data_IF_246291167211
#
_entry.id   IF_246291167211
#
_cell.length_a   1.000
_cell.length_b   1.000
_cell.length_c   1.000
_cell.angle_alpha   90.00
_cell.angle_beta   90.00
_cell.angle_gamma   90.00
#
_symmetry.space_group_name_H-M   'P 1'
#
loop_
_entity.id
_entity.type
_entity.pdbx_description
1 polymer ?
#
# COMPACT_ATOMS: atom_id res chain seq x y z
N UNK A 1 -21.92 3.59 9.98
CA UNK A 1 -20.65 3.66 8.92
C UNK A 1 -20.64 4.57 8.41
N UNK A 2 -19.98 5.88 8.01
CA UNK A 2 -19.75 7.00 7.40
C UNK A 2 -18.43 6.94 6.53
N UNK A 3 -18.71 7.34 5.25
CA UNK A 3 -17.78 7.18 4.03
C UNK A 3 -16.70 8.13 4.66
N UNK A 4 -15.07 7.70 4.74
CA UNK A 4 -14.12 8.40 5.48
C UNK A 4 -13.63 9.49 4.86
N UNK A 5 -14.07 9.29 3.59
CA UNK A 5 -13.59 10.97 2.60
C UNK A 5 -14.42 11.77 2.57
N UNK A 6 -15.97 11.83 2.53
CA UNK A 6 -16.97 12.75 1.96
C UNK A 6 -17.77 12.85 3.57
N UNK A 7 -17.66 12.08 4.52
CA UNK A 7 -18.65 11.81 5.75
C UNK A 7 -20.09 11.47 5.62
N UNK A 8 -20.57 11.03 4.35
CA UNK A 8 -21.95 10.13 4.03
C UNK A 8 -22.35 9.37 4.74
N UNK A 9 -23.68 9.02 5.49
CA UNK A 9 -23.98 7.75 5.89
C UNK A 9 -23.76 6.33 4.91
N UNK A 10 -23.16 5.46 4.92
CA UNK A 10 -22.88 4.62 4.25
C UNK A 10 -24.26 3.44 4.01
N UNK A 11 -24.88 2.96 3.08
CA UNK A 11 -26.41 2.30 3.45
C UNK A 11 -26.31 1.32 2.07
N UNK A 12 -26.84 0.52 1.72
CA UNK A 12 -26.58 -0.61 0.79
C UNK A 12 -26.74 -0.09 -0.73
N UNK A 13 -27.35 0.76 -1.17
CA UNK A 13 -27.44 1.66 -2.00
C UNK A 13 -25.90 2.45 -2.78
N UNK A 14 -25.20 3.43 -1.73
CA UNK A 14 -24.31 3.84 -1.51
C UNK A 14 -22.86 3.47 -1.70
N UNK A 15 -23.07 2.20 -0.38
CA UNK A 15 -21.35 2.00 -0.55
C UNK A 15 -20.96 1.07 -1.26
N UNK A 16 -19.51 1.31 -1.70
CA UNK A 16 -18.60 0.58 -2.60
C UNK A 16 -18.29 -0.43 -1.60
N UNK A 17 -17.33 -1.38 -2.65
CA UNK A 17 -16.42 -2.42 -1.93
C UNK A 17 -15.25 -2.30 -2.96
N UNK A 18 -14.26 -1.94 -1.81
CA UNK A 18 -13.29 -1.61 -2.15
C UNK A 18 -12.08 -3.04 -2.15
N UNK A 19 -11.16 -2.75 -3.09
CA UNK A 19 -9.88 -3.75 -3.45
C UNK A 19 -9.01 -2.85 -1.93
N UNK A 20 -8.13 -3.35 -1.18
CA UNK A 20 -7.30 -2.77 -0.61
C UNK A 20 -6.28 -2.37 -1.13
N UNK A 21 -5.27 -3.61 -1.66
CA UNK A 21 -4.92 -3.15 -3.08
C UNK A 21 -5.59 -3.23 -4.43
N UNK A 22 -4.93 -2.55 -5.14
CA UNK A 22 -5.86 -2.60 -6.91
C UNK A 22 -5.67 -3.64 -6.93
N UNK A 23 -6.58 -4.21 -7.26
CA UNK A 23 -6.92 -5.79 -8.32
C UNK A 23 -6.15 -6.24 -9.52
N UNK A 24 -6.24 -4.74 -9.91
CA UNK A 24 -4.89 -4.74 -11.54
C UNK A 24 -3.50 -5.03 -10.78
N UNK A 25 -3.34 -4.89 -9.60
CA UNK A 25 -2.05 -5.01 -9.22
C UNK A 25 -1.64 -6.25 -8.61
N UNK A 26 -3.01 -6.93 -8.47
CA UNK A 26 -2.48 -8.32 -8.00
C UNK A 26 -3.39 -8.54 -6.24
N UNK A 27 -3.94 -7.25 -6.67
CA UNK A 27 -5.12 -7.05 -4.92
C UNK A 27 -6.02 -8.03 -4.85
N UNK A 28 -6.46 -9.00 -3.83
CA UNK A 28 -7.62 -9.68 -3.64
C UNK A 28 -8.49 -9.48 -2.44
N UNK A 29 -7.88 -9.04 -1.02
CA UNK A 29 -9.08 -8.44 -0.12
C UNK A 29 -9.22 -7.43 -0.24
N UNK A 30 -10.88 -7.16 0.30
CA UNK A 30 -12.24 -6.59 -0.12
C UNK A 30 -11.98 -6.03 1.12
N UNK A 31 -12.16 -4.58 1.20
CA UNK A 31 -12.75 -3.97 2.41
C UNK A 31 -14.16 -3.59 2.20
N UNK A 32 -15.13 -3.27 2.76
CA UNK A 32 -16.12 -2.87 2.90
C UNK A 32 -16.77 -2.09 4.23
N UNK A 33 -17.99 -0.96 3.77
CA UNK A 33 -18.24 0.00 4.11
C UNK A 33 -17.35 0.97 4.64
N UNK A 34 -16.19 0.99 3.79
CA UNK A 34 -15.06 2.15 3.40
C UNK A 34 -15.25 3.88 3.12
N UNK A 35 -15.61 3.41 2.19
CA UNK A 35 -16.18 4.58 1.10
C UNK A 35 -17.52 4.52 -0.25
N UNK A 36 -18.25 5.37 0.28
CA UNK A 36 -19.09 6.10 -0.90
C UNK A 36 -18.69 5.44 -2.28
N UNK A 37 -19.55 4.90 -2.93
CA UNK A 37 -19.34 5.05 -4.97
C UNK A 37 -18.82 6.46 -4.99
N UNK A 38 -19.33 7.27 -5.14
CA UNK A 38 -18.52 8.19 -5.65
C UNK A 38 -17.58 8.69 -5.45
N UNK A 39 -16.85 8.51 -4.04
CA UNK A 39 -15.37 8.80 -3.32
C UNK A 39 -14.75 7.43 -4.37
N UNK A 40 -15.10 7.00 -4.25
CA UNK A 40 -14.41 5.51 -4.81
C UNK A 40 -14.06 5.07 -6.28
N UNK A 41 -15.16 6.29 -7.16
CA UNK A 41 -15.09 6.04 -8.41
C UNK A 41 -13.83 7.35 -8.68
N UNK A 42 -14.46 8.67 -7.68
CA UNK A 42 -13.07 9.73 -7.97
C UNK A 42 -11.79 8.80 -7.52
N UNK A 43 -11.41 8.19 -6.68
CA UNK A 43 -10.14 8.02 -6.90
C UNK A 43 -9.83 7.02 -7.48
N UNK A 44 -10.16 5.76 -8.41
CA UNK A 44 -10.41 5.13 -9.69
C UNK A 44 -10.19 5.44 -10.59
N UNK A 45 -10.47 7.42 -10.73
CA UNK A 45 -9.78 8.01 -11.81
C UNK A 45 -8.71 8.98 -11.71
N UNK A 46 -8.48 8.71 -10.57
CA UNK A 46 -7.30 9.55 -10.34
C UNK A 46 -6.08 8.92 -9.73
N UNK A 47 -5.99 8.68 -8.33
CA UNK A 47 -4.80 8.23 -7.89
C UNK A 47 -4.80 6.85 -8.26
N UNK A 48 -5.66 6.35 -7.77
CA UNK A 48 -5.91 4.70 -8.25
C UNK A 48 -5.22 4.62 -9.64
N UNK A 49 -5.69 5.76 -10.20
CA UNK A 49 -5.33 5.03 -11.84
C UNK A 49 -3.91 5.71 -12.22
N UNK A 50 -3.35 6.45 -11.50
CA UNK A 50 -1.69 6.71 -11.28
C UNK A 50 -1.21 5.34 -10.98
N UNK A 51 -1.35 4.68 -9.54
CA UNK A 51 -1.15 3.25 -8.85
C UNK A 51 -0.81 2.68 -10.34
N UNK A 52 -1.70 2.08 -11.10
CA UNK A 52 -2.09 0.96 -11.87
C UNK A 52 -1.41 1.38 -13.31
N UNK A 53 -1.29 2.49 -13.54
CA UNK A 53 -0.35 3.13 -14.47
C UNK A 53 1.09 2.92 -14.29
N UNK A 54 1.76 2.65 -13.52
CA UNK A 54 3.21 2.94 -12.70
C UNK A 54 3.27 1.30 -12.55
N UNK A 55 2.27 0.86 -11.72
CA UNK A 55 2.83 -0.97 -11.35
C UNK A 55 2.33 -1.58 -12.27
N UNK A 56 1.11 -1.03 -13.18
CA UNK A 56 0.35 -2.64 -13.99
C UNK A 56 1.15 -3.04 -14.69
N UNK A 57 2.16 -2.50 -15.17
CA UNK A 57 2.97 -3.13 -16.18
C UNK A 57 3.66 -4.49 -15.69
N UNK A 58 3.95 -4.66 -13.98
CA UNK A 58 4.45 -5.72 -13.49
C UNK A 58 3.79 -6.57 -13.17
N UNK A 59 2.79 -6.74 -13.06
CA UNK A 59 1.41 -7.52 -13.07
C UNK A 59 1.37 -8.34 -14.05
N UNK A 60 1.41 -7.38 -15.68
CA UNK A 60 1.12 -7.73 -16.91
C UNK A 60 2.42 -9.10 -17.37
N UNK A 61 3.84 -8.36 -16.92
CA UNK A 61 4.94 -9.13 -17.09
C UNK A 61 4.89 -10.25 -16.54
N UNK A 62 4.57 -10.54 -14.78
CA UNK A 62 4.39 -11.63 -14.19
C UNK A 62 3.50 -12.28 -14.39
N UNK A 63 2.54 -11.79 -15.61
CA UNK A 63 1.18 -12.70 -15.47
C UNK A 63 0.26 -13.31 -14.63
N UNK A 64 0.53 -12.90 -13.43
CA UNK A 64 0.07 -12.67 -12.07
C UNK A 64 -1.49 -13.25 -12.27
N UNK A 65 -2.44 -14.27 -11.40
CA UNK A 65 -3.41 -14.05 -11.50
C UNK A 65 -4.26 -12.71 -10.74
N UNK A 66 -5.51 -12.06 -11.22
CA UNK A 66 -6.70 -11.05 -11.23
C UNK A 66 -7.98 -11.67 -10.22
N UNK A 67 -8.20 -10.99 -9.16
CA UNK A 67 -9.72 -11.04 -8.84
C UNK A 67 -10.80 -10.50 -9.62
N UNK A 68 -10.42 -10.02 -10.46
CA UNK A 68 -11.18 -9.62 -11.39
C UNK A 68 -10.92 -9.27 -12.76
N UNK A 69 -11.27 -9.48 -14.39
CA UNK A 69 -10.78 -8.90 -15.57
C UNK A 69 -9.35 -9.42 -16.16
N UNK A 70 -8.85 -9.34 -17.11
CA UNK A 70 -7.62 -9.93 -17.44
C UNK A 70 -6.77 -8.65 -17.73
N UNK A 71 -5.26 -8.87 -17.63
CA UNK A 71 -4.76 -7.80 -18.40
C UNK A 71 -4.90 -7.17 -19.56
N UNK A 72 -4.47 -6.12 -19.80
CA UNK A 72 -4.92 -5.51 -21.29
C UNK A 72 -4.32 -4.36 -21.60
N UNK A 73 -3.99 -3.94 -22.62
CA UNK A 73 -3.31 -3.53 -23.34
C UNK A 73 -1.60 -3.62 -23.65
N UNK A 74 -0.95 -2.96 -24.43
CA UNK A 74 0.72 -3.13 -24.60
C UNK A 74 1.46 -2.46 -23.72
N UNK A 75 2.67 -3.83 -23.82
CA UNK A 75 3.57 -3.58 -22.84
C UNK A 75 4.70 -2.42 -23.61
N UNK A 76 5.06 -1.09 -22.98
CA UNK A 76 5.91 -0.58 -23.26
C UNK A 76 6.64 -0.44 -21.89
N UNK A 77 8.16 -1.73 -22.20
CA UNK A 77 9.24 -1.72 -21.16
C UNK A 77 9.73 -0.67 -20.39
N UNK A 78 9.58 0.67 -21.53
CA UNK A 78 10.31 2.19 -20.80
C UNK A 78 9.37 3.06 -19.69
N UNK A 79 8.94 2.62 -18.39
CA UNK A 79 8.34 3.18 -17.98
C UNK A 79 8.96 3.59 -16.39
N UNK A 80 9.38 4.96 -16.48
CA UNK A 80 10.08 4.95 -14.74
C UNK A 80 9.02 5.29 -13.59
N UNK A 81 9.33 4.74 -12.77
CA UNK A 81 8.28 4.72 -11.58
C UNK A 81 8.58 6.20 -11.35
N UNK A 82 7.64 7.28 -11.29
CA UNK A 82 7.30 8.56 -10.85
C UNK A 82 7.10 8.24 -9.64
N UNK A 83 7.63 9.14 -8.68
CA UNK A 83 7.05 9.50 -7.03
C UNK A 83 6.20 10.56 -6.84
N UNK A 84 5.07 10.29 -8.56
CA UNK A 84 4.03 11.92 -8.41
C UNK A 84 3.52 11.43 -6.72
N UNK A 85 2.57 12.68 -6.75
CA UNK A 85 1.75 12.79 -5.29
C UNK A 85 0.79 12.23 -5.48
N UNK A 86 -0.13 11.51 -6.48
CA UNK A 86 -1.05 11.16 -6.80
C UNK A 86 -0.82 9.51 -6.17
N UNK A 87 0.52 9.24 -7.04
CA UNK A 87 0.96 7.77 -6.86
C UNK A 87 1.01 7.41 -5.39
N UNK A 88 1.79 8.44 -4.62
CA UNK A 88 1.85 8.37 -3.25
C UNK A 88 0.57 8.58 -2.28
N UNK A 89 -0.08 8.80 -2.86
CA UNK A 89 -1.87 9.21 -2.04
C UNK A 89 -2.44 7.84 -2.08
N UNK A 90 -2.25 7.30 -3.14
CA UNK A 90 -2.51 5.93 -3.58
C UNK A 90 -2.23 5.20 -2.46
N UNK A 91 -0.74 4.75 -2.32
CA UNK A 91 -0.34 4.15 -1.68
C UNK A 91 -0.98 4.41 -0.03
N UNK A 92 -0.41 5.57 0.13
CA UNK A 92 -1.45 5.89 1.57
C UNK A 92 -3.09 5.53 1.80
N UNK A 93 -3.66 5.68 0.39
CA UNK A 93 -4.97 4.69 0.97
C UNK A 93 -5.03 3.49 0.66
N UNK A 94 -3.81 2.78 0.06
CA UNK A 94 -4.13 1.15 0.61
C UNK A 94 -3.84 1.10 1.85
N UNK A 95 -3.10 1.42 2.63
CA UNK A 95 -2.76 1.29 4.07
C UNK A 95 -3.72 1.98 5.01
N UNK A 96 -4.51 2.97 4.66
CA UNK A 96 -5.57 3.42 5.31
C UNK A 96 -7.07 2.87 4.96
N UNK A 97 -6.78 2.26 3.80
CA UNK A 97 -7.88 1.45 3.69
C UNK A 97 -8.09 0.04 4.84
N UNK A 98 -7.12 -0.45 4.46
CA UNK A 98 -6.33 -2.08 5.35
C UNK A 98 -6.34 -1.38 7.21
N UNK A 99 -6.07 -0.37 7.33
CA UNK A 99 -6.09 0.13 8.78
C UNK A 99 -7.81 0.01 9.10
N UNK A 100 -8.68 0.88 8.65
CA UNK A 100 -10.06 0.85 8.41
C UNK A 100 -10.66 -0.22 8.20
N UNK A 101 -10.68 -1.38 7.68
CA UNK A 101 -10.84 -2.80 7.60
C UNK A 101 -10.68 -3.45 8.67
N UNK A 102 -9.84 -3.31 9.42
CA UNK A 102 -9.78 -4.15 10.74
C UNK A 102 -10.77 -3.56 11.55
N UNK A 103 -11.27 -1.87 11.61
CA UNK A 103 -12.49 -1.84 12.25
C UNK A 103 -11.52 -1.23 13.72
N UNK A 104 -10.38 -0.64 13.41
CA UNK A 104 -9.47 0.42 13.94
C UNK A 104 -10.11 1.54 14.38
N UNK A 105 -9.92 2.18 15.90
CA UNK A 105 -10.34 3.50 16.03
C UNK A 105 -10.15 4.58 14.72
N UNK A 106 -11.30 5.31 14.36
CA UNK A 106 -10.86 6.54 13.43
C UNK A 106 -10.51 7.64 13.37
N UNK A 107 -9.82 7.86 15.03
CA UNK A 107 -9.26 9.25 15.47
C UNK A 107 -7.68 9.50 14.95
N UNK A 108 -7.16 7.84 14.64
CA UNK A 108 -5.33 8.45 14.22
C UNK A 108 -5.86 8.21 12.87
N UNK A 109 -7.02 8.41 11.81
CA UNK A 109 -6.58 8.60 10.38
C UNK A 109 -6.65 9.86 9.96
N UNK A 110 -7.02 10.83 10.58
CA UNK A 110 -7.59 11.97 9.94
C UNK A 110 -6.43 12.68 9.39
N UNK A 111 -4.80 12.75 9.78
CA UNK A 111 -3.84 13.39 8.67
C UNK A 111 -3.45 12.37 7.43
N UNK A 112 -3.70 10.91 7.47
CA UNK A 112 -3.72 10.14 6.31
C UNK A 112 -4.48 10.48 5.52
N UNK A 113 -5.56 10.48 6.11
CA UNK A 113 -7.04 10.92 5.35
C UNK A 113 -6.91 12.12 4.43
N UNK A 114 -6.73 13.51 4.74
CA UNK A 114 -5.97 14.73 4.55
C UNK A 114 -5.54 14.72 3.49
N UNK A 115 -4.09 13.78 3.66
CA UNK A 115 -2.95 13.25 2.54
C UNK A 115 -3.75 12.68 1.22
N UNK A 116 -4.69 11.29 1.45
CA UNK A 116 -5.57 10.71 0.38
C UNK A 116 -6.23 11.38 0.05
N UNK A 117 -6.77 12.52 0.16
CA UNK A 117 -8.09 13.38 0.02
C UNK A 117 -7.21 14.88 -0.87
N UNK A 118 -5.84 15.04 -0.85
CA UNK A 118 -4.71 16.49 -1.37
C UNK A 118 -5.39 17.25 -0.59
N UNK A 119 -5.62 17.14 0.65
CA UNK A 119 -5.33 18.58 0.95
C UNK A 119 -4.15 18.70 2.52
N UNK A 120 -3.34 17.54 2.29
CA UNK A 120 -1.98 18.01 2.78
C UNK A 120 -0.82 17.30 2.03
N UNK A 121 0.21 17.80 2.13
CA UNK A 121 1.62 17.20 1.88
C UNK A 121 1.75 15.93 2.55
N UNK A 122 3.00 15.21 1.40
CA UNK A 122 3.59 13.69 2.02
C UNK A 122 4.36 14.15 2.99
N UNK A 123 5.35 15.14 3.50
CA UNK A 123 6.40 15.39 4.22
C UNK A 123 5.36 15.04 5.75
N UNK A 124 6.39 14.07 6.37
CA UNK A 124 5.81 13.52 7.65
C UNK A 124 4.49 12.63 7.61
N UNK A 125 4.22 12.14 6.52
CA UNK A 125 2.84 11.25 6.01
C UNK A 125 3.70 9.87 5.82
N UNK A 126 4.64 9.66 4.73
CA UNK A 126 5.36 8.84 4.13
C UNK A 126 6.11 8.76 3.33
N UNK A 127 7.31 7.66 3.89
CA UNK A 127 8.66 7.71 3.42
C UNK A 127 9.11 6.56 3.07
N UNK A 128 10.09 6.90 2.18
CA UNK A 128 10.98 5.36 1.87
C UNK A 128 11.48 4.61 3.22
N UNK A 129 11.36 3.31 3.12
CA UNK A 129 11.65 2.29 4.09
C UNK A 129 11.93 1.19 3.77
N UNK A 130 13.69 0.90 3.59
CA UNK A 130 14.04 -0.50 3.24
C UNK A 130 13.82 -1.62 4.70
N UNK A 131 13.27 -2.53 5.57
CA UNK A 131 14.29 -3.18 5.73
C UNK A 131 15.26 -4.37 5.96
N UNK A 132 16.21 -3.62 6.46
CA UNK A 132 17.41 -4.32 5.77
C UNK A 132 17.43 -5.90 6.21
N UNK A 133 16.96 -6.59 7.07
CA UNK A 133 17.03 -8.05 7.54
C UNK A 133 15.37 -8.65 6.66
N UNK A 134 15.02 -8.52 6.44
CA UNK A 134 13.78 -9.03 5.59
C UNK A 134 13.88 -8.88 4.69
N UNK A 135 14.57 -10.26 3.30
CA UNK A 135 14.67 -10.75 2.18
C UNK A 135 13.45 -11.10 1.91
N UNK A 136 12.35 -10.82 0.33
CA UNK A 136 11.92 -12.24 -0.14
C UNK A 136 12.69 -13.66 -0.29
N UNK A 137 11.71 -14.12 -0.47
CA UNK A 137 12.52 -15.57 -0.94
C UNK A 137 13.30 -15.23 -2.31
N UNK A 138 13.82 -15.67 -3.14
CA UNK A 138 14.30 -15.98 -4.78
C UNK A 138 13.30 -15.48 -5.65
N UNK A 139 12.29 -16.37 -5.90
CA UNK A 139 11.43 -16.43 -6.43
C UNK A 139 9.94 -16.08 -6.26
N UNK A 140 9.85 -15.19 -5.02
CA UNK A 140 8.98 -14.61 -4.20
C UNK A 140 8.22 -13.39 -4.59
N UNK A 141 7.22 -12.88 -5.10
CA UNK A 141 6.73 -11.68 -5.37
C UNK A 141 5.60 -11.38 -5.06
N UNK A 142 5.56 -10.70 -3.65
CA UNK A 142 4.59 -10.40 -2.62
C UNK A 142 4.04 -8.84 -2.78
N UNK A 143 2.77 -8.79 -2.14
CA UNK A 143 2.40 -7.54 -1.34
C UNK A 143 2.49 -8.08 0.58
N UNK A 144 3.02 -6.97 0.76
CA UNK A 144 2.80 -6.97 2.24
C UNK A 144 2.19 -5.41 2.77
N UNK A 145 1.29 -5.52 3.54
CA UNK A 145 0.74 -4.36 4.79
C UNK A 145 0.69 -4.83 5.80
N UNK A 146 1.82 -4.12 6.99
CA UNK A 146 1.73 -4.32 8.24
C UNK A 146 1.00 -3.04 8.74
N UNK A 147 0.52 -3.47 9.93
CA UNK A 147 0.27 -2.07 10.74
C UNK A 147 0.94 -2.47 11.93
N UNK A 148 1.74 -1.79 12.51
CA UNK A 148 2.20 -1.74 14.26
C UNK A 148 1.95 -0.13 14.53
N UNK A 149 0.89 -0.86 15.80
CA UNK A 149 0.47 0.54 16.92
C UNK A 149 0.89 0.25 18.08
N UNK A 150 2.01 0.79 19.13
CA UNK A 150 2.36 0.41 20.20
C UNK A 150 1.77 1.65 21.43
N UNK A 151 1.07 1.58 22.09
CA UNK A 151 0.68 2.66 23.48
C UNK A 151 2.34 2.64 24.01
N UNK A 152 3.16 2.41 24.15
CA UNK A 152 4.36 2.43 24.90
C UNK A 152 5.00 3.24 24.44
N UNK A 153 5.83 3.14 22.92
CA UNK A 153 6.40 3.86 22.08
C UNK A 153 5.30 5.15 21.59
N UNK A 154 4.14 5.07 21.66
CA UNK A 154 3.58 6.30 21.03
C UNK A 154 2.66 6.11 19.69
N UNK A 155 3.91 5.67 19.03
CA UNK A 155 3.16 5.60 17.34
C UNK A 155 1.89 4.44 16.65
N UNK A 156 1.64 4.91 15.77
CA UNK A 156 0.86 3.77 15.05
C UNK A 156 2.03 4.53 13.14
N UNK A 157 1.86 3.22 12.75
CA UNK A 157 1.95 3.18 11.49
C UNK A 157 1.75 2.10 10.44
N UNK A 158 1.69 2.25 9.32
CA UNK A 158 2.03 1.35 8.66
C UNK A 158 3.02 1.08 8.12
N UNK A 159 3.63 -0.25 7.40
CA UNK A 159 4.83 -0.44 6.36
C UNK A 159 3.78 -1.21 5.27
N UNK A 160 4.68 -0.71 3.97
CA UNK A 160 3.41 -1.33 3.00
C UNK A 160 5.07 -1.69 1.90
N UNK A 161 4.63 -2.85 1.33
CA UNK A 161 5.63 -3.45 0.19
C UNK A 161 4.52 -3.53 -0.80
N UNK A 162 5.15 -3.55 -2.28
CA UNK A 162 4.19 -3.90 -3.66
C UNK A 162 5.58 -4.54 -4.41
N UNK A 163 4.94 -5.29 -5.04
CA UNK A 163 5.97 -6.84 -5.88
C UNK A 163 7.29 -7.02 -4.93
N UNK A 164 7.39 -6.76 -3.68
CA UNK A 164 9.03 -6.99 -2.87
C UNK A 164 9.71 -5.78 -3.60
N UNK A 165 9.58 -4.38 -3.91
CA UNK A 165 9.78 -3.59 -4.76
C UNK A 165 9.76 -2.04 -4.14
N UNK A 166 8.08 -1.56 -4.04
CA UNK A 166 8.09 0.19 -3.62
C UNK A 166 7.71 -0.64 -1.91
N UNK A 167 9.13 -0.01 -1.20
CA UNK A 167 8.60 -0.31 0.07
C UNK A 167 8.52 0.95 0.62
N UNK A 168 7.66 1.42 1.90
CA UNK A 168 7.61 2.52 2.18
C UNK A 168 6.62 2.74 4.12
N UNK A 169 6.69 3.67 4.48
CA UNK A 169 6.30 3.32 5.56
C UNK A 169 5.12 4.76 5.83
N UNK A 170 3.68 4.20 6.67
CA UNK A 170 2.53 5.54 6.64
C UNK A 170 2.76 5.74 7.77
N UNK A 171 2.91 6.92 8.69
CA UNK A 171 3.31 7.53 9.88
C UNK A 171 1.28 8.07 9.90
N UNK A 172 0.20 7.27 11.03
CA UNK A 172 -1.12 7.58 11.15
C UNK A 172 -0.70 8.42 12.44
N UNK A 173 -0.01 8.49 13.38
CA UNK A 173 0.21 8.78 14.88
C UNK A 173 1.43 8.73 15.54
N UNK A 174 1.68 10.08 15.57
CA UNK A 174 3.43 9.83 16.79
C UNK A 174 2.86 9.94 18.16
N UNK A 175 1.11 10.26 18.47
CA UNK A 175 0.54 10.39 19.88
C UNK A 175 -0.25 9.11 19.90
N UNK A 176 0.05 7.91 19.53
CA UNK A 176 -0.80 6.94 19.92
C UNK A 176 -1.20 6.00 21.11
N UNK A 177 -2.11 6.05 21.32
CA UNK A 177 -3.00 5.92 23.02
C UNK A 177 -3.64 4.41 22.88
N UNK A 178 -3.86 3.63 21.99
CA UNK A 178 -4.73 2.98 21.47
C UNK A 178 -3.85 1.21 22.07
N UNK A 179 -5.02 0.69 21.61
CA UNK A 179 -3.69 -0.83 21.98
C UNK A 179 -3.15 -1.15 21.11
N UNK A 180 -2.30 -1.87 21.69
CA UNK A 180 -1.13 -2.77 20.84
C UNK A 180 -1.60 -2.90 19.47
N UNK A 181 -1.01 -2.64 18.26
CA UNK A 181 -1.65 -3.76 16.97
C UNK A 181 0.05 -4.49 16.24
N UNK A 182 -0.64 -5.46 15.25
CA UNK A 182 1.02 -6.12 15.36
C UNK A 182 0.31 -7.20 14.07
N UNK A 183 -0.23 -6.68 13.24
CA UNK A 183 -1.06 -7.46 11.87
C UNK A 183 -0.43 -7.21 10.76
N UNK A 184 -0.13 -8.54 10.33
CA UNK A 184 0.23 -7.96 8.36
C UNK A 184 -0.60 -8.60 7.61
N UNK A 185 -0.55 -8.38 6.66
CA UNK A 185 -1.59 -9.17 5.40
C UNK A 185 -0.45 -8.89 4.80
N UNK A 186 0.03 -10.30 3.88
CA UNK A 186 1.06 -10.47 2.69
C UNK A 186 0.44 -12.09 1.76
N UNK A 187 1.00 -11.53 0.71
CA UNK A 187 0.19 -12.18 -0.24
C UNK A 187 1.11 -12.59 -1.80
N UNK A 188 1.55 -13.54 -2.04
CA UNK A 188 2.60 -13.94 -3.29
C UNK A 188 1.54 -13.66 -4.49
N UNK A 189 1.68 -12.71 -5.08
CA UNK A 189 0.74 -12.16 -5.98
C UNK A 189 0.81 -13.71 -7.57
N UNK A 190 2.02 -14.11 -7.70
CA UNK A 190 2.58 -14.79 -8.72
C UNK A 190 1.47 -15.89 -8.52
N UNK A 191 1.93 -16.87 -7.30
CA UNK A 191 1.15 -18.05 -6.82
C UNK A 191 -0.06 -17.74 -6.29
N UNK A 192 -0.61 -16.59 -5.91
CA UNK A 192 -1.73 -16.39 -5.87
C UNK A 192 -2.47 -16.71 -4.09
N UNK A 193 -1.56 -16.46 -3.45
CA UNK A 193 -1.58 -17.39 -1.90
C UNK A 193 -0.72 -15.83 -0.65
N UNK A 194 -1.85 -16.21 -0.12
CA UNK A 194 -1.70 -15.37 1.68
C UNK A 194 -0.55 -16.61 2.32
N UNK A 195 0.37 -15.37 2.46
CA UNK A 195 0.99 -16.05 3.28
C UNK A 195 1.40 -15.69 4.67
N UNK A 196 2.01 -16.43 5.99
CA UNK A 196 2.15 -16.14 6.74
C UNK A 196 3.12 -15.78 7.14
N UNK A 197 3.18 -13.58 7.11
CA UNK A 197 4.65 -13.46 7.25
C UNK A 197 4.41 -12.53 8.58
N UNK A 198 5.48 -12.57 9.14
CA UNK A 198 5.51 -11.71 10.16
C UNK A 198 6.85 -10.83 9.84
N UNK A 199 6.77 -9.03 10.38
CA UNK A 199 7.48 -8.32 10.29
C UNK A 199 8.49 -8.54 11.40
N UNK A 200 9.62 -8.57 11.20
CA UNK A 200 10.51 -8.96 12.61
C UNK A 200 11.22 -6.99 13.00
N UNK A 201 10.42 -6.13 12.70
CA UNK A 201 10.90 -4.74 13.11
C UNK A 201 9.70 -4.18 13.76
N UNK A 202 10.49 -3.10 14.53
CA UNK A 202 9.11 -2.33 15.49
C UNK A 202 9.94 -0.97 15.56
N UNK A 203 9.83 0.32 15.11
CA UNK A 203 10.31 1.15 15.14
C UNK A 203 9.33 2.27 16.07
N UNK A 204 10.46 2.52 16.94
CA UNK A 204 10.33 3.85 18.05
C UNK A 204 10.03 5.19 17.15
N UNK A 205 9.45 6.32 17.88
CA UNK A 205 9.26 7.73 17.58
C UNK A 205 10.86 8.30 17.00
N UNK A 206 11.85 7.81 17.65
CA UNK A 206 13.35 8.27 16.85
C UNK A 206 13.14 7.76 15.95
N UNK A 207 12.79 6.72 15.25
CA UNK A 207 13.29 5.44 14.24
C UNK A 207 12.63 6.44 13.27
N UNK A 208 11.18 6.97 13.31
CA UNK A 208 10.12 7.47 12.82
C UNK A 208 10.38 8.76 12.21
N UNK A 209 11.04 9.82 13.30
CA UNK A 209 11.33 11.26 13.32
C UNK A 209 13.00 11.06 11.92
N UNK A 210 13.45 9.93 12.31
CA UNK A 210 15.21 9.77 12.26
C UNK A 210 15.47 9.33 10.39
N UNK A 211 13.92 8.81 9.59
CA UNK A 211 13.44 8.56 8.61
C UNK A 211 13.56 9.59 7.68
N UNK A 212 14.95 9.39 6.52
CA UNK A 212 15.05 10.63 5.71
C UNK A 212 14.69 9.46 4.60
N UNK A 213 14.62 10.63 3.00
CA UNK A 213 14.20 9.86 2.12
C UNK A 213 15.17 9.26 1.60
N UNK A 214 15.95 7.68 1.62
CA UNK A 214 16.71 7.47 1.32
C UNK A 214 16.43 7.10 -0.43
N UNK A 215 17.99 7.34 -0.83
CA UNK A 215 17.72 7.14 -2.28
C UNK A 215 17.63 5.56 -2.07
N UNK A 216 16.57 5.23 -2.34
CA UNK A 216 16.37 3.95 -3.34
C UNK A 216 17.55 3.00 -4.24
N UNK A 217 18.04 2.10 -3.35
CA UNK A 217 19.09 1.60 -4.15
C UNK A 217 17.62 0.86 -5.31
N UNK A 218 18.57 0.76 -6.57
CA UNK A 218 17.63 0.05 -7.23
C UNK A 218 17.38 -1.44 -7.15
N UNK A 219 18.27 -2.07 -6.67
CA UNK A 219 18.65 -3.59 -6.12
C UNK A 219 17.12 -4.46 -6.15
N UNK A 220 15.72 -3.81 -5.76
CA UNK A 220 14.39 -4.34 -5.44
C UNK A 220 13.64 -4.28 -6.80
N UNK A 221 13.93 -3.25 -7.75
CA UNK A 221 13.71 -3.20 -8.97
C UNK A 221 14.49 -4.02 -9.95
N UNK A 222 15.91 -3.89 -9.60
CA UNK A 222 16.70 -5.30 -10.60
C UNK A 222 16.43 -6.89 -9.95
N UNK A 223 16.26 -6.96 -8.72
CA UNK A 223 15.83 -8.49 -8.51
C UNK A 223 14.19 -8.64 -9.33
N UNK A 224 13.19 -7.42 -9.07
CA UNK A 224 11.89 -8.07 -9.43
C UNK A 224 12.28 -8.24 -11.11
N UNK A 225 12.89 -7.61 -12.10
CA UNK A 225 13.66 -7.57 -13.41
C UNK A 225 14.15 -9.15 -13.66
N UNK A 226 14.86 -9.48 -12.57
CA UNK A 226 15.64 -10.68 -12.97
C UNK A 226 14.17 -12.02 -12.59
N UNK A 227 12.95 -11.47 -11.88
CA UNK A 227 12.73 -12.85 -11.94
C UNK A 227 11.43 -12.63 -13.07
N UNK A 228 11.22 -11.58 -14.09
CA UNK A 228 10.32 -11.16 -15.03
C UNK A 228 11.38 -12.08 -16.20
N UNK A 229 12.46 -11.58 -15.98
CA UNK A 229 13.96 -11.99 -17.50
C UNK A 229 14.79 -12.23 -16.77
N UNK A 230 14.68 -13.66 -16.70
CA UNK A 230 16.49 -13.96 -16.05
C UNK A 230 17.68 -13.43 -16.53
N UNK A 231 16.90 -13.08 -18.13
CA UNK A 231 18.58 -13.14 -19.02
C UNK A 231 18.57 -11.65 -18.72
N UNK A 232 18.09 -10.80 -18.41
CA UNK A 232 18.15 -9.31 -18.48
C UNK A 232 19.40 -9.16 -17.93
N UNK A 233 20.24 -7.75 -18.77
CA UNK A 233 21.62 -7.01 -18.34
C UNK A 233 20.75 -5.70 -17.88
N UNK A 234 20.98 -5.46 -16.37
CA UNK A 234 20.68 -4.31 -16.16
C UNK A 234 21.61 -3.41 -15.44
#
# INVERSE_FOLDING_TARGET
MNCYNCGVILNRKNRSVEHIINASIGGFKKGYNLLCQTCNKEFGKTIDRELVKQLGVFGRLLNIPLDRGTHSGSVSSDKVIVNSIDYQRAIAKICLNYYLSKGYPKQYCDRVRAFVKGESVAEDILHDYLPLNEEPSDNEVSHIVHLHGSKDTGVLYAYIELFNMQNKIIIFSMDYTGDDIDVTYCRDVVRNVELPRKMDFKLSRNDLEGLKDVVVSNFRYERLMKIIDPNIIL
#
